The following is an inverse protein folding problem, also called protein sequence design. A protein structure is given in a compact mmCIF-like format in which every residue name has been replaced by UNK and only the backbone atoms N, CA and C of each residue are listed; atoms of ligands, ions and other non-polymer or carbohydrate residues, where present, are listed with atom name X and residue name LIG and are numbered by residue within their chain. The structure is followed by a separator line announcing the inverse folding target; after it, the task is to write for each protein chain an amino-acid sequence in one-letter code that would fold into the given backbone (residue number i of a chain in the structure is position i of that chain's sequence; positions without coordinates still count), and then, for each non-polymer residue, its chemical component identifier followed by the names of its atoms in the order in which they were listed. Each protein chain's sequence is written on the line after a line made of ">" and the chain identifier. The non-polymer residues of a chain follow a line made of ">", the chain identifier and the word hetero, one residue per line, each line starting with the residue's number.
data_IF_214637106164
#
_entry.id   IF_214637106164
#
_cell.length_a   1.000
_cell.length_b   1.000
_cell.length_c   1.000
_cell.angle_alpha   90.00
_cell.angle_beta   90.00
_cell.angle_gamma   90.00
#
_symmetry.space_group_name_H-M   'P 1'
#
loop_
_entity.id
_entity.type
_entity.pdbx_description
1 polymer ?
#
# COMPACT_ATOMS: atom_id res chain seq x y z
N UNK A 1 -8.84 -7.06 -32.03
CA UNK A 1 -7.66 -7.47 -31.39
C UNK A 1 -6.39 -6.15 -32.03
N UNK A 2 -5.98 -5.08 -31.03
CA UNK A 2 -5.25 -3.98 -31.90
C UNK A 2 -4.43 -3.47 -30.16
N UNK A 3 -3.07 -3.63 -29.95
CA UNK A 3 -2.59 -4.15 -28.94
C UNK A 3 -2.23 -1.84 -28.51
N UNK A 4 -2.68 -1.81 -27.34
CA UNK A 4 -3.21 -0.04 -27.39
C UNK A 4 -2.14 0.99 -27.06
N UNK A 5 -1.09 0.59 -28.21
CA UNK A 5 0.02 1.26 -28.33
C UNK A 5 0.33 1.91 -29.66
N UNK A 6 -0.43 2.17 -30.47
CA UNK A 6 -0.73 2.81 -31.70
C UNK A 6 0.07 3.86 -31.94
N UNK A 7 0.22 4.88 -30.66
CA UNK A 7 1.16 6.41 -31.38
C UNK A 7 2.17 6.31 -30.58
N UNK A 8 3.38 7.12 -30.96
CA UNK A 8 4.55 7.60 -30.56
C UNK A 8 4.45 8.35 -29.00
N UNK A 9 3.15 9.62 -29.55
CA UNK A 9 3.03 10.25 -27.78
C UNK A 9 2.20 9.40 -26.94
N UNK A 10 1.77 8.21 -26.85
CA UNK A 10 1.22 7.45 -25.59
C UNK A 10 2.53 6.14 -25.44
N UNK A 11 2.89 5.80 -26.37
CA UNK A 11 4.25 5.13 -25.75
C UNK A 11 5.00 5.87 -25.04
N UNK A 12 5.36 7.37 -25.27
CA UNK A 12 6.17 8.43 -24.18
C UNK A 12 5.46 8.36 -22.66
N UNK A 13 3.96 9.00 -22.96
CA UNK A 13 2.79 9.06 -21.90
C UNK A 13 3.69 7.90 -21.03
N UNK A 14 3.09 6.27 -21.66
CA UNK A 14 3.40 5.45 -20.57
C UNK A 14 5.05 5.25 -20.02
N UNK A 15 5.64 5.71 -20.97
CA UNK A 15 7.49 5.88 -19.90
C UNK A 15 7.40 6.69 -18.84
N UNK A 16 7.21 7.99 -18.97
CA UNK A 16 6.92 8.73 -17.96
C UNK A 16 5.86 8.24 -16.95
N UNK A 17 4.93 7.76 -17.42
CA UNK A 17 4.38 6.66 -15.93
C UNK A 17 5.11 5.80 -15.91
N UNK A 18 5.59 5.01 -15.79
CA UNK A 18 6.43 4.07 -15.56
C UNK A 18 7.75 4.87 -14.53
N UNK A 19 8.16 5.63 -14.98
CA UNK A 19 9.59 6.42 -14.06
C UNK A 19 8.87 6.84 -12.81
N UNK A 20 7.19 7.50 -12.93
CA UNK A 20 6.63 7.94 -11.95
C UNK A 20 6.30 6.90 -11.24
N UNK A 21 5.91 5.53 -11.10
CA UNK A 21 5.47 4.74 -10.79
C UNK A 21 6.88 4.07 -10.00
N UNK A 22 7.90 3.72 -10.61
CA UNK A 22 8.95 3.33 -9.74
C UNK A 22 9.43 4.40 -9.43
N UNK A 23 9.46 5.80 -9.44
CA UNK A 23 10.32 6.47 -8.33
C UNK A 23 9.26 6.23 -6.60
N UNK A 24 8.35 6.56 -7.11
CA UNK A 24 6.58 6.31 -5.79
C UNK A 24 7.27 4.94 -5.02
N UNK A 25 7.07 3.85 -5.65
CA UNK A 25 7.50 2.63 -5.39
C UNK A 25 9.03 1.92 -4.48
N UNK A 26 9.73 3.00 -5.12
CA UNK A 26 11.22 3.08 -4.20
C UNK A 26 11.15 3.82 -3.34
N UNK A 27 10.63 4.82 -3.19
CA UNK A 27 10.27 5.91 -2.07
C UNK A 27 9.75 5.22 -0.41
N UNK A 28 8.40 4.34 -0.90
CA UNK A 28 7.86 3.48 -0.61
C UNK A 28 8.75 2.81 0.30
N UNK A 29 9.69 1.52 -0.31
CA UNK A 29 10.44 0.95 -0.04
C UNK A 29 11.18 1.63 0.87
N UNK A 30 12.26 2.22 0.42
CA UNK A 30 13.41 3.18 0.99
C UNK A 30 12.49 3.16 2.27
N UNK A 31 11.55 4.42 2.67
CA UNK A 31 10.93 4.87 4.43
C UNK A 31 10.96 3.70 4.95
N UNK A 32 10.18 2.64 4.45
CA UNK A 32 10.08 1.67 5.52
C UNK A 32 11.49 0.81 5.89
N UNK A 33 12.18 0.93 4.83
CA UNK A 33 13.70 -0.09 5.36
C UNK A 33 14.50 1.20 6.19
N UNK A 34 14.37 2.70 5.99
CA UNK A 34 14.79 3.23 7.10
C UNK A 34 14.64 3.53 8.65
N UNK A 35 12.52 3.95 8.61
CA UNK A 35 12.13 3.62 9.92
C UNK A 35 12.76 2.36 10.68
N UNK A 36 12.44 1.30 9.77
CA UNK A 36 12.89 0.03 10.51
C UNK A 36 14.46 -0.20 10.74
N UNK A 37 15.01 0.40 10.29
CA UNK A 37 16.78 0.67 10.62
C UNK A 37 16.71 1.56 11.98
N UNK A 38 16.29 3.03 11.42
CA UNK A 38 16.42 3.74 12.82
C UNK A 38 15.99 3.37 13.99
N UNK A 39 14.68 2.25 13.93
CA UNK A 39 14.06 1.82 15.06
C UNK A 39 14.89 0.53 15.54
N UNK A 40 15.86 -0.08 15.15
CA UNK A 40 16.29 -1.46 15.22
C UNK A 40 15.08 -2.33 15.33
N UNK A 41 14.14 -2.39 14.07
CA UNK A 41 12.87 -2.96 14.59
C UNK A 41 12.72 -4.19 13.59
N UNK A 42 11.88 -5.09 13.62
CA UNK A 42 11.70 -5.77 12.49
C UNK A 42 10.26 -5.65 12.40
N UNK A 43 9.76 -6.20 10.99
CA UNK A 43 7.76 -6.39 10.84
C UNK A 43 7.84 -8.10 10.67
N UNK A 44 6.51 -8.46 10.66
CA UNK A 44 6.22 -10.07 10.50
C UNK A 44 5.96 -9.89 8.78
N UNK A 45 6.58 -9.87 7.89
CA UNK A 45 6.10 -10.19 6.36
C UNK A 45 5.30 -11.47 6.00
N UNK A 46 5.16 -11.74 4.84
CA UNK A 46 4.15 -12.49 4.15
C UNK A 46 5.01 -14.21 4.61
N UNK A 47 4.39 -15.24 5.02
CA UNK A 47 4.49 -16.42 5.34
C UNK A 47 5.14 -16.04 7.10
N UNK A 48 5.29 -15.73 7.74
CA UNK A 48 5.24 -15.20 8.94
C UNK A 48 6.92 -14.50 9.31
N UNK A 49 7.75 -14.55 8.04
CA UNK A 49 9.02 -14.34 8.05
C UNK A 49 9.51 -12.90 8.97
N UNK A 50 10.47 -12.66 9.87
CA UNK A 50 10.64 -11.54 10.22
C UNK A 50 11.78 -10.83 9.22
N UNK A 51 11.59 -9.69 9.38
CA UNK A 51 12.08 -8.89 8.11
C UNK A 51 12.46 -7.20 8.60
N UNK A 52 14.18 -6.93 8.58
CA UNK A 52 14.41 -6.12 9.06
C UNK A 52 14.65 -5.17 7.58
N UNK A 53 14.82 -5.47 6.22
CA UNK A 53 14.81 -4.95 5.01
C UNK A 53 14.15 -6.01 3.77
N UNK A 54 12.22 -5.41 4.22
CA UNK A 54 11.29 -5.96 3.30
C UNK A 54 11.62 -5.26 1.91
N UNK A 55 11.45 -6.13 0.81
CA UNK A 55 10.95 -5.71 -0.43
C UNK A 55 9.38 -5.10 -0.67
N UNK A 56 9.20 -3.94 -1.72
CA UNK A 56 8.11 -3.54 -1.81
C UNK A 56 7.28 -5.08 -2.03
N UNK A 57 7.23 -5.75 -2.75
CA UNK A 57 6.35 -6.81 -3.26
C UNK A 57 5.65 -7.30 -1.18
N UNK A 58 6.81 -7.90 -0.31
CA UNK A 58 6.52 -7.72 0.77
C UNK A 58 5.57 -7.02 1.84
N UNK A 59 5.94 -5.60 1.18
CA UNK A 59 5.21 -4.70 1.70
C UNK A 59 3.78 -4.64 1.83
N UNK A 60 3.64 -4.57 0.22
CA UNK A 60 2.55 -4.71 -0.25
C UNK A 60 1.35 -6.40 0.05
N UNK A 61 2.07 -7.23 0.04
CA UNK A 61 1.83 -8.50 0.55
C UNK A 61 1.18 -8.25 2.28
N UNK A 62 1.82 -7.48 2.92
CA UNK A 62 1.19 -7.36 4.36
C UNK A 62 -0.09 -6.39 4.47
N UNK A 63 -0.26 -5.97 3.37
CA UNK A 63 -1.87 -5.08 3.22
C UNK A 63 -3.01 -5.83 2.97
N UNK A 64 -2.60 -7.23 1.99
CA UNK A 64 -3.74 -8.30 1.83
C UNK A 64 -4.40 -8.80 3.30
N UNK A 65 -3.84 -8.74 4.54
CA UNK A 65 -4.49 -8.74 5.92
C UNK A 65 -5.69 -7.88 6.06
N UNK A 66 -5.72 -6.52 5.65
CA UNK A 66 -6.99 -5.88 5.46
C UNK A 66 -7.83 -5.88 4.88
N UNK A 67 -9.70 -6.14 6.13
CA UNK A 67 -10.43 -6.65 5.66
C UNK A 67 -11.54 -4.94 5.96
N UNK A 68 -12.05 -5.06 4.90
CA UNK A 68 -13.56 -4.11 5.57
C UNK A 68 -14.50 -4.79 5.18
N UNK A 69 -16.08 -3.89 5.64
CA UNK A 69 -16.95 -4.35 5.22
C UNK A 69 -17.73 -3.01 5.37
N UNK A 70 -18.08 -2.65 4.19
CA UNK A 70 -18.66 -1.52 3.47
C UNK A 70 -20.79 -2.03 3.70
N UNK A 71 -21.63 -1.36 4.51
CA UNK A 71 -22.85 -1.37 4.28
C UNK A 71 -23.61 0.08 3.60
N UNK A 72 -24.41 0.26 3.02
CA UNK A 72 -25.38 1.18 2.61
C UNK A 72 -26.86 1.10 3.75
N UNK A 73 -26.97 2.44 4.46
CA UNK A 73 -28.10 2.69 5.15
C UNK A 73 -28.01 3.81 4.83
N UNK A 74 -29.34 4.21 4.35
CA UNK A 74 -30.08 5.47 4.10
C UNK A 74 -29.45 5.80 3.07
N UNK A 75 -29.24 5.42 2.05
CA UNK A 75 -28.08 6.09 0.89
C UNK A 75 -27.16 5.99 1.01
N UNK A 76 -26.68 6.22 2.24
CA UNK A 76 -24.53 6.60 2.57
C UNK A 76 -23.99 5.25 2.89
N UNK A 77 -23.31 5.49 2.64
CA UNK A 77 -22.01 4.13 2.65
C UNK A 77 -21.17 4.54 3.79
N UNK A 78 -21.47 3.30 4.99
CA UNK A 78 -20.70 2.99 5.72
C UNK A 78 -19.33 2.00 5.82
N UNK A 79 -18.61 2.22 6.04
CA UNK A 79 -16.97 1.23 6.07
C UNK A 79 -16.61 1.13 7.49
N UNK A 80 -16.31 0.14 7.48
CA UNK A 80 -15.57 -0.39 9.20
C UNK A 80 -14.88 -1.61 8.65
N UNK A 81 -13.87 -1.38 9.72
CA UNK A 81 -13.21 -3.14 9.38
C UNK A 81 -13.83 -4.24 10.15
N UNK A 82 -13.54 -5.28 9.47
CA UNK A 82 -13.86 -6.28 9.66
C UNK A 82 -13.13 -7.34 11.16
N UNK A 83 -11.93 -6.39 11.44
CA UNK A 83 -11.25 -6.92 12.31
C UNK A 83 -9.87 -5.91 12.55
N UNK A 84 -9.51 -5.66 14.11
CA UNK A 84 -8.54 -4.46 13.60
C UNK A 84 -6.95 -5.08 13.10
N UNK A 85 -6.90 -3.95 12.35
CA UNK A 85 -5.34 -4.09 11.81
C UNK A 85 -4.42 -4.62 12.16
N UNK A 86 -3.87 -5.67 11.66
CA UNK A 86 -2.80 -6.38 12.11
C UNK A 86 -1.47 -5.62 12.57
N UNK A 87 -0.45 -5.55 13.86
CA UNK A 87 0.64 -4.79 13.92
C UNK A 87 1.37 -4.25 13.12
N UNK A 88 2.13 -5.37 12.14
CA UNK A 88 2.54 -5.35 11.11
C UNK A 88 2.35 -4.30 9.86
N UNK A 89 0.47 -4.07 9.70
CA UNK A 89 0.42 -3.46 8.87
C UNK A 89 -0.08 -1.77 9.18
N UNK A 90 0.09 -1.70 10.63
CA UNK A 90 -0.18 -0.57 11.28
C UNK A 90 1.33 0.50 11.22
N UNK A 91 2.16 -0.15 11.69
CA UNK A 91 3.86 -0.27 11.34
C UNK A 91 4.15 0.38 9.96
N UNK A 92 3.75 -0.37 9.16
CA UNK A 92 4.05 0.19 7.84
C UNK A 92 3.38 1.51 7.44
N UNK A 93 1.75 1.62 8.19
CA UNK A 93 0.97 2.75 7.74
C UNK A 93 1.62 3.88 8.49
N UNK A 94 2.08 3.45 9.56
CA UNK A 94 2.81 4.51 10.65
C UNK A 94 4.20 5.13 9.42
N UNK A 95 5.06 4.73 8.88
CA UNK A 95 5.75 4.46 8.72
C UNK A 95 6.05 5.39 7.26
N UNK A 96 5.04 4.85 6.75
CA UNK A 96 4.25 5.76 5.06
C UNK A 96 3.58 6.91 5.35
N UNK A 97 3.20 7.53 6.80
CA UNK A 97 3.04 8.48 7.18
C UNK A 97 1.05 8.45 6.46
N UNK A 98 0.62 7.38 6.20
CA UNK A 98 -1.13 6.75 6.14
C UNK A 98 -1.74 6.43 7.24
N UNK A 99 -2.69 7.28 7.24
CA UNK A 99 -3.83 7.32 8.33
C UNK A 99 -4.57 5.84 8.51
N UNK A 100 -4.51 5.07 9.70
CA UNK A 100 -4.88 3.89 9.52
C UNK A 100 -6.85 4.14 9.05
N UNK A 101 -7.39 4.91 9.11
CA UNK A 101 -8.81 5.31 8.67
C UNK A 101 -9.32 5.93 7.22
N UNK A 102 -8.17 5.61 6.21
CA UNK A 102 -7.77 5.78 4.87
C UNK A 102 -8.56 4.46 4.30
N UNK A 103 -8.73 2.55 4.58
CA UNK A 103 -9.53 1.99 4.65
C UNK A 103 -11.03 2.28 4.90
N UNK A 104 -11.49 3.16 5.46
CA UNK A 104 -12.48 3.08 6.39
C UNK A 104 -13.49 4.85 5.90
N UNK A 105 -12.78 5.48 5.30
CA UNK A 105 -13.10 6.66 4.60
C UNK A 105 -14.02 6.73 3.65
N UNK A 106 -15.32 7.44 3.53
CA UNK A 106 -16.13 7.37 2.50
C UNK A 106 -17.64 6.45 3.48
N UNK A 107 -18.72 7.36 3.23
CA UNK A 107 -18.96 8.93 2.93
C UNK A 107 -19.89 9.60 4.00
N UNK A 108 -19.58 10.73 4.35
CA UNK A 108 -20.30 11.52 4.52
C UNK A 108 -20.82 11.87 3.31
#
# INVERSE_FOLDING_TARGET
>A
NSLYVDSPRRVEAIGYLMILLMLLLSIAEYVVRRELAQEKAFIIGPGKVKMTKPSLLAIYRIFYSVATVSITIDGQIHRGFTKELAPNVKTILRYLGIPENIYIRGAS
#
